data_IF_199024891362
#
_entry.id   IF_199024891362
#
_cell.length_a   1.000
_cell.length_b   1.000
_cell.length_c   1.000
_cell.angle_alpha   90.00
_cell.angle_beta   90.00
_cell.angle_gamma   90.00
#
_symmetry.space_group_name_H-M   'P 1'
#
loop_
_entity.id
_entity.type
_entity.pdbx_description
1 polymer ?
#
# COMPACT_ATOMS: atom_id res chain seq x y z
N UNK A 1 -48.22 32.17 -15.99
CA UNK A 1 -47.48 30.23 -15.63
C UNK A 1 -46.14 30.60 -15.40
N UNK A 2 -46.12 29.74 -14.00
CA UNK A 2 -44.69 29.90 -13.71
C UNK A 2 -44.15 28.47 -14.22
N UNK A 3 -42.75 28.80 -14.90
CA UNK A 3 -41.75 27.65 -15.80
C UNK A 3 -41.08 27.03 -14.82
N UNK A 4 -41.94 25.90 -14.69
CA UNK A 4 -41.07 24.81 -13.56
C UNK A 4 -39.72 24.85 -14.07
N UNK A 5 -38.59 25.27 -13.27
CA UNK A 5 -36.95 25.40 -13.08
C UNK A 5 -36.43 24.14 -13.54
N UNK A 6 -37.19 23.08 -13.88
CA UNK A 6 -36.83 21.97 -13.86
C UNK A 6 -37.04 21.38 -15.53
N UNK A 7 -38.33 21.74 -15.76
CA UNK A 7 -38.45 21.89 -17.58
C UNK A 7 -37.61 23.22 -18.26
N UNK A 8 -37.45 24.31 -17.45
CA UNK A 8 -36.43 25.17 -17.87
C UNK A 8 -35.08 24.50 -18.38
N UNK A 9 -34.53 23.71 -17.84
CA UNK A 9 -33.07 22.93 -17.61
C UNK A 9 -33.48 22.15 -18.74
N UNK A 10 -34.40 20.99 -18.47
CA UNK A 10 -34.83 20.29 -19.36
C UNK A 10 -34.19 20.97 -20.79
N UNK A 11 -35.28 21.92 -21.22
CA UNK A 11 -35.02 22.74 -22.88
C UNK A 11 -34.08 23.16 -22.70
N UNK A 12 -33.24 23.63 -21.75
CA UNK A 12 -31.90 24.25 -22.50
C UNK A 12 -30.87 23.42 -22.64
N UNK A 13 -31.30 21.99 -22.01
CA UNK A 13 -30.24 20.57 -22.03
C UNK A 13 -30.38 20.15 -23.51
N UNK A 14 -31.73 19.92 -24.36
CA UNK A 14 -32.36 20.04 -25.16
C UNK A 14 -32.26 20.91 -26.60
N UNK A 15 -31.45 22.18 -25.98
CA UNK A 15 -31.63 23.12 -27.16
C UNK A 15 -30.38 24.12 -27.12
N UNK A 16 -29.39 23.36 -27.43
CA UNK A 16 -27.93 23.98 -26.69
C UNK A 16 -27.63 25.26 -27.88
N UNK A 17 -28.26 25.11 -29.06
CA UNK A 17 -28.29 26.56 -29.99
C UNK A 17 -28.76 27.82 -29.35
N UNK A 18 -29.42 27.60 -27.79
CA UNK A 18 -30.10 28.78 -26.87
C UNK A 18 -28.56 29.15 -26.68
N UNK A 19 -27.57 28.85 -26.31
CA UNK A 19 -26.88 29.47 -25.48
C UNK A 19 -25.74 30.23 -26.46
N UNK A 20 -25.92 29.80 -27.85
CA UNK A 20 -25.16 30.59 -29.28
C UNK A 20 -26.26 31.53 -29.84
N UNK A 21 -27.60 31.57 -29.33
CA UNK A 21 -28.10 32.55 -30.69
C UNK A 21 -28.53 33.83 -28.82
N UNK A 22 -28.13 33.56 -28.04
CA UNK A 22 -28.20 34.64 -26.68
C UNK A 22 -26.91 35.06 -25.81
N UNK A 23 -25.86 34.78 -26.44
CA UNK A 23 -24.21 34.36 -26.29
C UNK A 23 -24.24 35.71 -25.66
N UNK A 24 -24.62 37.24 -25.99
CA UNK A 24 -24.36 38.51 -25.49
C UNK A 24 -24.86 38.56 -24.12
N UNK A 25 -26.37 38.36 -23.97
CA UNK A 25 -27.16 38.49 -23.29
C UNK A 25 -26.12 37.30 -22.34
N UNK A 26 -26.08 36.17 -22.29
CA UNK A 26 -25.80 35.18 -21.02
C UNK A 26 -24.16 35.85 -20.71
N UNK A 27 -23.27 36.59 -21.21
CA UNK A 27 -22.53 36.82 -20.59
C UNK A 27 -22.52 38.21 -20.02
N UNK A 28 -23.51 39.11 -20.03
CA UNK A 28 -23.99 40.13 -19.43
C UNK A 28 -25.00 39.73 -17.92
N UNK A 29 -25.54 38.48 -17.79
CA UNK A 29 -26.44 38.14 -16.75
C UNK A 29 -25.65 37.59 -15.69
N UNK A 30 -25.43 38.22 -14.77
CA UNK A 30 -25.33 38.50 -13.33
C UNK A 30 -25.58 37.47 -11.79
N UNK A 31 -24.84 36.45 -11.88
CA UNK A 31 -25.99 35.46 -10.68
C UNK A 31 -25.27 35.91 -9.24
N UNK A 32 -25.66 35.94 -8.28
CA UNK A 32 -25.40 35.93 -6.65
C UNK A 32 -24.24 34.85 -6.25
N UNK A 33 -23.00 35.67 -5.84
CA UNK A 33 -22.24 34.47 -5.60
C UNK A 33 -22.66 33.86 -4.36
N UNK A 34 -22.35 32.66 -4.33
CA UNK A 34 -22.73 32.18 -3.03
C UNK A 34 -22.17 32.12 -0.97
N UNK A 35 -20.94 32.93 -1.76
CA UNK A 35 -20.40 33.01 -0.56
C UNK A 35 -20.31 34.94 0.05
N UNK A 36 -20.18 35.84 -1.19
CA UNK A 36 -19.56 37.09 -1.12
C UNK A 36 -21.10 38.28 -1.22
N UNK A 37 -22.29 37.51 -2.01
CA UNK A 37 -23.32 38.49 -2.30
C UNK A 37 -23.39 39.69 -2.96
N UNK A 38 -22.62 39.33 -4.04
CA UNK A 38 -21.88 40.26 -5.00
C UNK A 38 -22.34 39.15 -6.55
N UNK A 39 -23.49 40.47 -7.28
CA UNK A 39 -23.92 39.25 -8.29
C UNK A 39 -22.35 39.74 -9.19
N UNK A 40 -22.12 38.43 -10.12
CA UNK A 40 -21.04 38.13 -10.92
C UNK A 40 -21.59 37.34 -12.54
N UNK A 41 -20.73 37.96 -13.49
CA UNK A 41 -20.89 37.55 -14.80
C UNK A 41 -20.84 35.64 -14.62
N UNK A 42 -21.80 35.28 -15.26
CA UNK A 42 -21.74 33.64 -15.64
C UNK A 42 -20.16 32.82 -16.20
N UNK A 43 -19.88 33.88 -16.91
CA UNK A 43 -18.55 33.50 -17.51
C UNK A 43 -17.34 33.83 -16.16
N UNK A 44 -17.71 35.05 -15.75
CA UNK A 44 -16.51 35.04 -14.54
C UNK A 44 -16.61 33.84 -13.55
N UNK A 45 -17.81 33.16 -12.93
CA UNK A 45 -18.02 32.26 -12.07
C UNK A 45 -17.28 30.53 -12.68
N UNK A 46 -17.28 30.71 -14.62
CA UNK A 46 -17.21 29.51 -15.28
C UNK A 46 -16.02 29.61 -14.64
N UNK A 47 -14.81 30.58 -15.07
CA UNK A 47 -13.69 31.19 -14.87
C UNK A 47 -13.10 30.71 -13.50
N UNK A 48 -13.70 30.78 -12.50
CA UNK A 48 -13.14 30.83 -10.86
C UNK A 48 -13.37 29.13 -11.18
N UNK A 49 -14.53 28.68 -11.49
CA UNK A 49 -14.24 27.19 -11.19
C UNK A 49 -13.74 26.31 -11.95
N UNK A 50 -13.47 26.75 -13.08
CA UNK A 50 -12.30 25.96 -13.89
C UNK A 50 -11.02 25.92 -14.08
N UNK A 51 -10.22 27.56 -12.94
CA UNK A 51 -9.33 27.48 -12.25
C UNK A 51 -9.10 26.51 -11.29
N UNK A 52 -9.75 26.73 -10.32
CA UNK A 52 -10.34 25.61 -9.28
C UNK A 52 -9.97 24.06 -9.70
N UNK A 53 -10.32 23.70 -11.12
CA UNK A 53 -11.01 22.87 -11.47
C UNK A 53 -9.06 22.28 -11.67
N UNK A 54 -8.73 22.70 -12.56
CA UNK A 54 -7.11 22.75 -12.96
C UNK A 54 -6.07 22.85 -11.88
N UNK A 55 -6.32 23.80 -10.57
CA UNK A 55 -5.77 23.79 -9.86
C UNK A 55 -5.71 22.53 -8.89
N UNK A 56 -6.93 21.83 -8.28
CA UNK A 56 -7.44 20.62 -8.23
C UNK A 56 -6.59 19.17 -8.70
N UNK A 57 -6.57 19.38 -10.20
CA UNK A 57 -5.83 18.47 -11.26
C UNK A 57 -4.58 18.36 -11.18
N UNK A 58 -3.83 19.78 -11.06
CA UNK A 58 -2.76 19.63 -10.65
C UNK A 58 -1.96 19.15 -9.44
N UNK A 59 -2.60 19.53 -8.57
CA UNK A 59 -2.10 18.66 -7.13
C UNK A 59 -2.43 17.28 -7.37
N UNK A 60 -3.61 16.53 -7.87
CA UNK A 60 -3.41 15.41 -7.85
C UNK A 60 -2.55 14.96 -9.09
N UNK A 61 -2.05 15.36 -9.91
CA UNK A 61 -1.12 15.04 -10.88
C UNK A 61 0.17 15.40 -10.04
N UNK A 62 0.80 16.24 -9.75
CA UNK A 62 2.11 16.14 -8.97
C UNK A 62 2.21 14.91 -7.50
N UNK A 63 0.71 14.38 -7.05
CA UNK A 63 0.46 13.43 -5.82
C UNK A 63 0.86 12.31 -6.90
N UNK A 64 0.42 11.83 -7.78
CA UNK A 64 0.48 10.69 -8.87
C UNK A 64 2.30 10.53 -9.12
N UNK A 65 2.64 11.77 -9.59
CA UNK A 65 4.11 11.70 -9.94
C UNK A 65 5.59 11.35 -8.05
N UNK A 66 4.87 11.68 -7.43
CA UNK A 66 5.23 11.44 -6.70
C UNK A 66 5.19 10.27 -5.72
N UNK A 67 4.25 9.41 -6.02
CA UNK A 67 4.17 7.83 -5.89
C UNK A 67 4.93 7.08 -6.91
N UNK A 68 4.65 7.52 -8.06
CA UNK A 68 5.07 7.07 -9.01
C UNK A 68 6.53 6.70 -8.89
N UNK A 69 7.69 8.10 -8.60
CA UNK A 69 8.59 8.29 -8.17
C UNK A 69 8.98 6.88 -6.87
N UNK A 70 8.20 7.33 -5.84
CA UNK A 70 8.06 6.14 -4.53
C UNK A 70 8.02 4.81 -4.92
N UNK A 71 7.36 4.29 -5.78
CA UNK A 71 6.78 2.93 -6.13
C UNK A 71 8.28 2.31 -6.83
N UNK A 72 8.70 3.40 -7.59
CA UNK A 72 9.99 3.11 -8.56
C UNK A 72 11.00 2.70 -7.80
N UNK A 73 11.81 3.56 -6.88
CA UNK A 73 12.69 3.38 -5.70
C UNK A 73 12.45 1.85 -4.82
N UNK A 74 11.22 1.74 -4.15
CA UNK A 74 10.78 0.36 -3.86
C UNK A 74 11.11 -0.70 -4.90
N UNK A 75 10.31 -0.66 -5.71
CA UNK A 75 10.90 -2.16 -7.14
C UNK A 75 12.76 -2.20 -7.03
N UNK A 76 13.65 -0.98 -6.88
CA UNK A 76 14.70 -0.98 -7.64
C UNK A 76 15.48 -2.04 -5.89
N UNK A 77 15.16 -1.24 -4.54
CA UNK A 77 15.41 -1.56 -3.79
C UNK A 77 14.87 -3.53 -3.63
N UNK A 78 13.73 -3.82 -4.12
CA UNK A 78 13.24 -5.40 -4.34
C UNK A 78 14.20 -6.27 -4.91
N UNK A 79 14.35 -5.63 -6.32
CA UNK A 79 15.42 -5.85 -7.23
C UNK A 79 17.10 -5.99 -6.80
N UNK A 80 17.39 -5.06 -6.00
CA UNK A 80 19.16 -5.73 -5.37
C UNK A 80 18.47 -6.90 -4.20
N UNK A 81 17.61 -6.70 -3.40
CA UNK A 81 17.53 -7.88 -2.77
C UNK A 81 17.34 -9.24 -3.15
N UNK A 82 16.39 -9.38 -4.45
CA UNK A 82 16.24 -10.30 -5.00
C UNK A 82 17.98 -10.71 -5.72
N UNK A 83 18.30 -9.92 -6.16
CA UNK A 83 19.93 -10.53 -6.55
C UNK A 83 20.63 -10.95 -5.44
N UNK A 84 20.64 -10.18 -4.40
CA UNK A 84 21.38 -10.86 -3.09
C UNK A 84 20.89 -12.20 -2.51
N UNK A 85 19.37 -12.15 -2.58
CA UNK A 85 19.05 -13.79 -2.22
C UNK A 85 19.23 -14.64 -3.10
N UNK A 86 19.37 -14.64 -4.64
CA UNK A 86 19.85 -15.49 -5.39
C UNK A 86 21.50 -16.12 -5.37
N UNK A 87 21.70 -15.21 -5.01
CA UNK A 87 23.08 -14.99 -4.75
C UNK A 87 23.85 -15.72 -3.40
N UNK A 88 22.88 -15.66 -2.34
CA UNK A 88 22.86 -16.51 -1.40
C UNK A 88 23.45 -18.18 -1.10
N UNK A 89 24.55 -18.44 -0.78
CA UNK A 89 25.04 -19.97 -0.89
C UNK A 89 24.12 -20.69 0.19
N UNK A 90 23.46 -20.71 0.78
CA UNK A 90 23.66 -21.29 2.25
C UNK A 90 21.94 -20.49 2.88
N UNK A 91 21.24 -21.08 4.09
CA UNK A 91 19.81 -20.43 4.83
C UNK A 91 20.56 -19.71 5.32
N UNK A 92 21.57 -19.75 6.09
CA UNK A 92 22.01 -18.53 6.91
C UNK A 92 22.21 -17.25 6.40
N UNK A 93 22.95 -17.10 5.13
CA UNK A 93 23.13 -15.94 4.50
C UNK A 93 21.68 -15.38 3.86
N UNK A 94 21.20 -16.25 3.36
CA UNK A 94 19.68 -16.35 2.85
C UNK A 94 18.89 -15.32 4.39
N UNK A 95 18.67 -15.91 5.06
CA UNK A 95 17.96 -15.03 6.54
C UNK A 95 18.80 -13.86 6.55
N UNK A 96 20.11 -14.15 6.75
CA UNK A 96 20.35 -12.75 6.94
C UNK A 96 21.23 -11.56 6.25
N UNK A 97 20.65 -12.17 4.68
CA UNK A 97 20.28 -11.11 3.54
C UNK A 97 18.86 -10.23 3.74
N UNK A 98 17.52 -11.07 3.79
CA UNK A 98 16.29 -10.69 4.76
C UNK A 98 16.23 -9.59 5.33
N UNK A 99 16.76 -10.21 6.70
CA UNK A 99 17.13 -9.07 7.91
C UNK A 99 18.07 -7.71 7.92
N UNK A 100 18.75 -7.74 6.91
CA UNK A 100 19.58 -6.40 6.62
C UNK A 100 18.84 -5.68 5.67
N UNK A 101 17.82 -6.27 4.86
CA UNK A 101 17.56 -5.69 3.65
C UNK A 101 16.46 -4.85 4.64
N UNK A 102 15.81 -5.68 5.58
CA UNK A 102 14.51 -4.98 6.18
C UNK A 102 14.55 -3.99 7.20
N UNK A 103 16.13 -4.16 7.80
CA UNK A 103 16.78 -2.49 8.19
C UNK A 103 17.21 -1.63 7.46
N UNK A 104 18.03 -2.18 6.65
CA UNK A 104 18.93 -1.20 6.16
C UNK A 104 18.08 -0.47 4.53
N UNK A 105 17.63 -0.69 3.69
CA UNK A 105 16.69 -1.20 2.93
C UNK A 105 15.51 -0.69 2.57
N UNK A 106 14.55 -1.27 3.20
CA UNK A 106 13.02 -0.96 3.81
C UNK A 106 12.78 -0.09 5.49
N UNK A 107 14.13 0.47 5.70
CA UNK A 107 13.91 0.94 7.06
C UNK A 107 12.49 0.79 8.29
N UNK A 108 12.90 -1.41 7.94
CA UNK A 108 12.09 -1.89 8.80
C UNK A 108 12.71 -2.07 10.33
N UNK A 109 12.19 -1.20 11.64
CA UNK A 109 12.95 -1.93 12.69
C UNK A 109 13.21 -3.09 13.11
N UNK A 110 11.97 -3.73 12.98
CA UNK A 110 11.82 -4.69 13.49
C UNK A 110 11.03 -6.21 12.56
N UNK A 111 12.08 -7.18 12.75
CA UNK A 111 11.69 -8.51 11.40
C UNK A 111 11.81 -9.93 12.17
N UNK A 112 11.08 -10.61 12.27
CA UNK A 112 11.05 -12.27 12.44
C UNK A 112 10.63 -12.93 11.56
N UNK A 113 11.36 -13.89 11.47
CA UNK A 113 11.32 -14.98 10.22
C UNK A 113 10.57 -16.39 11.63
N UNK A 114 9.76 -17.18 10.91
CA UNK A 114 9.07 -18.49 11.62
C UNK A 114 9.29 -19.07 10.20
N UNK A 115 10.14 -20.51 10.20
CA UNK A 115 9.86 -21.27 9.14
C UNK A 115 9.63 -22.67 9.79
N UNK A 116 8.62 -23.81 9.40
CA UNK A 116 8.21 -25.03 9.87
C UNK A 116 8.88 -25.76 8.60
N UNK A 117 9.29 -27.32 9.09
CA UNK A 117 9.21 -28.49 8.12
C UNK A 117 10.77 -29.14 8.91
N UNK A 118 11.34 -29.84 8.05
CA UNK A 118 12.46 -30.44 8.31
C UNK A 118 13.88 -29.30 8.93
N UNK A 119 14.13 -28.92 9.92
CA UNK A 119 15.23 -28.22 10.32
C UNK A 119 16.28 -29.14 9.82
N UNK A 120 17.25 -28.66 9.11
CA UNK A 120 18.79 -29.04 8.97
C UNK A 120 19.58 -29.54 10.10
N UNK A 121 19.64 -30.77 10.37
CA UNK A 121 20.44 -31.46 11.87
C UNK A 121 21.64 -30.13 12.32
N UNK A 122 22.06 -29.16 11.68
CA UNK A 122 23.23 -28.44 12.66
C UNK A 122 21.86 -27.13 12.70
N UNK A 123 20.90 -26.66 12.74
CA UNK A 123 20.43 -25.26 12.88
C UNK A 123 19.30 -24.81 13.88
N UNK A 124 20.49 -24.76 14.94
CA UNK A 124 19.68 -23.85 16.26
C UNK A 124 19.68 -22.09 16.35
N UNK A 125 18.20 -22.38 15.23
CA UNK A 125 18.04 -21.01 14.96
C UNK A 125 16.95 -20.39 15.08
N UNK A 126 17.04 -19.24 16.06
CA UNK A 126 15.62 -18.82 16.12
C UNK A 126 14.17 -18.61 15.36
N UNK A 127 14.19 -19.11 13.89
CA UNK A 127 13.75 -19.25 12.74
C UNK A 127 13.17 -20.19 12.46
N UNK A 128 13.92 -21.71 13.40
CA UNK A 128 13.46 -22.82 13.54
C UNK A 128 12.19 -23.26 14.45
N UNK A 129 12.29 -22.11 15.71
CA UNK A 129 11.85 -22.83 16.31
C UNK A 129 10.11 -22.81 16.53
N UNK A 130 9.70 -23.80 17.21
CA UNK A 130 8.27 -24.28 16.69
C UNK A 130 7.41 -23.11 16.95
N UNK A 131 6.75 -22.99 16.11
CA UNK A 131 5.29 -22.16 16.45
C UNK A 131 3.87 -22.94 16.81
N UNK A 132 2.67 -22.61 16.93
CA UNK A 132 1.15 -22.66 17.42
C UNK A 132 1.07 -23.36 16.37
N UNK A 133 0.23 -24.58 16.49
CA UNK A 133 -0.86 -24.92 15.07
C UNK A 133 -1.85 -23.84 14.63
N UNK A 134 -2.03 -22.74 15.40
CA UNK A 134 -3.19 -21.77 15.38
C UNK A 134 -1.97 -20.76 14.49
N UNK A 135 -1.23 -20.26 15.20
CA UNK A 135 -0.19 -19.29 13.81
C UNK A 135 -0.10 -20.02 12.57
N UNK A 136 0.06 -21.75 12.23
CA UNK A 136 0.64 -21.98 10.79
C UNK A 136 -0.82 -21.78 10.38
N UNK A 137 -2.18 -22.03 10.99
CA UNK A 137 -3.05 -22.02 10.17
C UNK A 137 -3.27 -20.31 10.10
N UNK A 138 -3.31 -19.54 10.80
CA UNK A 138 -3.55 -18.26 10.50
C UNK A 138 -2.48 -17.70 9.15
N UNK A 139 -1.24 -18.05 9.20
CA UNK A 139 -0.06 -17.49 8.14
C UNK A 139 -0.76 -18.31 6.69
N UNK A 140 -0.94 -19.79 6.61
CA UNK A 140 -2.01 -20.47 5.45
C UNK A 140 -3.03 -19.64 5.21
N UNK A 141 -4.17 -19.27 6.34
CA UNK A 141 -5.83 -18.41 5.59
C UNK A 141 -5.00 -17.12 5.11
N UNK A 142 -4.10 -16.29 5.08
CA UNK A 142 -3.98 -14.91 4.86
C UNK A 142 -3.70 -15.42 2.89
N UNK A 143 -4.58 -15.07 2.42
CA UNK A 143 -4.55 -14.61 0.60
C UNK A 143 -3.79 -13.63 0.16
N UNK A 144 -3.32 -12.47 0.98
CA UNK A 144 -2.40 -11.16 0.79
C UNK A 144 -2.35 -11.00 2.20
N UNK A 145 -0.40 -10.35 2.19
CA UNK A 145 0.09 -9.48 3.53
C UNK A 145 -1.01 -8.84 3.99
N UNK A 146 -0.81 -9.11 5.50
CA UNK A 146 -1.70 -8.15 6.45
C UNK A 146 -1.05 -7.30 6.99
N UNK A 147 -1.21 -6.13 6.90
CA UNK A 147 -1.05 -4.99 7.63
C UNK A 147 -2.17 -4.38 8.64
N UNK A 148 -1.58 -3.75 9.39
CA UNK A 148 -2.50 -3.48 10.84
C UNK A 148 -2.11 -3.22 12.07
N UNK A 149 -2.54 -2.26 13.19
CA UNK A 149 -2.36 -2.21 14.46
C UNK A 149 -2.08 -2.94 15.33
N UNK A 150 -2.36 -4.27 15.02
CA UNK A 150 -2.67 -5.75 16.21
C UNK A 150 -1.59 -6.59 16.03
N UNK A 151 -0.65 -6.96 16.67
CA UNK A 151 0.54 -7.95 16.95
C UNK A 151 -1.08 -9.30 16.96
N UNK A 152 -0.50 -10.19 16.26
CA UNK A 152 -0.80 -11.62 16.09
C UNK A 152 -0.55 -13.04 16.73
N UNK A 153 -1.29 -13.37 17.69
CA UNK A 153 -0.80 -14.36 18.32
C UNK A 153 0.46 -14.34 19.14
N UNK A 154 1.75 -15.29 19.29
CA UNK A 154 2.65 -14.71 20.18
C UNK A 154 3.83 -14.01 18.99
N UNK A 155 3.22 -13.78 17.99
CA UNK A 155 4.17 -12.81 16.61
C UNK A 155 5.42 -11.48 17.46
N UNK A 156 4.49 -11.06 18.84
CA UNK A 156 4.74 -9.37 19.90
C UNK A 156 5.61 -10.36 19.88
N UNK A 157 6.15 -11.32 21.04
CA UNK A 157 6.99 -11.93 21.46
C UNK A 157 8.08 -12.24 20.71
N UNK A 158 8.50 -11.78 19.12
CA UNK A 158 9.42 -12.27 18.32
C UNK A 158 9.79 -10.96 18.23
N UNK A 159 8.89 -10.06 17.63
CA UNK A 159 9.52 -8.81 17.87
C UNK A 159 9.80 -7.87 19.01
N UNK A 160 9.89 -8.12 20.04
CA UNK A 160 10.41 -7.09 21.02
C UNK A 160 11.35 -7.39 21.71
N UNK A 161 12.10 -8.13 20.75
CA UNK A 161 13.72 -8.75 22.28
C UNK A 161 14.47 -7.41 22.72
N UNK A 162 14.30 -5.89 22.58
CA UNK A 162 14.78 -4.77 23.01
C UNK A 162 14.31 -3.29 22.77
N UNK A 163 13.00 -3.46 23.70
CA UNK A 163 12.61 -2.53 24.45
C UNK A 163 12.00 -0.96 23.39
N UNK A 164 10.88 -1.66 23.10
CA UNK A 164 10.24 -0.49 22.14
C UNK A 164 8.51 -1.05 21.64
N UNK A 165 7.49 -0.03 22.15
CA UNK A 165 6.23 -0.29 21.71
C UNK A 165 6.20 -0.41 20.29
N UNK A 166 5.73 -1.70 19.52
CA UNK A 166 5.94 -1.27 18.02
C UNK A 166 4.12 -1.24 17.91
N UNK A 167 3.64 -0.17 17.34
CA UNK A 167 2.51 0.06 16.81
C UNK A 167 1.61 -0.13 15.70
N UNK A 168 2.54 -0.76 14.69
CA UNK A 168 1.61 -1.37 13.72
C UNK A 168 2.59 -2.74 12.75
N UNK A 169 2.19 -3.29 12.65
CA UNK A 169 2.36 -4.88 11.77
C UNK A 169 2.27 -5.10 10.54
N UNK A 170 2.70 -6.20 9.96
CA UNK A 170 2.79 -6.67 8.59
C UNK A 170 3.72 -8.13 9.01
N UNK A 171 2.13 -8.90 8.27
CA UNK A 171 2.73 -10.46 8.56
C UNK A 171 2.37 -11.13 6.64
N UNK A 172 3.84 -11.52 6.37
CA UNK A 172 3.31 -11.87 5.15
C UNK A 172 4.12 -13.59 5.12
N UNK A 173 3.15 -14.58 4.49
CA UNK A 173 2.92 -16.00 4.48
C UNK A 173 4.30 -16.28 3.93
N UNK A 174 5.30 -17.02 3.97
CA UNK A 174 6.25 -17.73 3.32
C UNK A 174 5.39 -18.81 2.61
N UNK A 175 5.22 -18.67 1.57
CA UNK A 175 4.89 -20.10 0.32
C UNK A 175 5.51 -20.95 -1.07
N UNK A 176 5.59 -21.92 -0.97
CA UNK A 176 5.96 -22.74 -1.93
C UNK A 176 4.47 -22.95 -2.86
N UNK A 177 4.36 -23.61 -4.20
CA UNK A 177 3.22 -23.54 -4.79
C UNK A 177 2.23 -25.13 -4.02
N UNK A 178 3.14 -25.67 -3.23
CA UNK A 178 2.14 -26.76 -2.70
C UNK A 178 2.04 -26.54 -1.23
N UNK A 179 2.82 -25.58 -0.40
CA UNK A 179 2.77 -25.35 1.38
C UNK A 179 3.02 -23.95 1.10
N UNK A 180 2.49 -23.60 2.55
CA UNK A 180 2.81 -22.47 3.46
C UNK A 180 4.23 -23.39 4.11
N UNK A 181 5.69 -22.39 4.14
CA UNK A 181 7.02 -22.95 4.70
C UNK A 181 6.93 -21.77 5.74
N UNK A 182 6.71 -20.97 6.01
CA UNK A 182 6.88 -19.80 7.10
C UNK A 182 6.12 -18.59 7.01
N UNK A 183 6.23 -17.65 7.74
CA UNK A 183 5.80 -16.17 8.01
C UNK A 183 6.82 -15.55 8.09
N UNK A 184 6.88 -14.22 7.47
CA UNK A 184 7.85 -13.51 8.14
C UNK A 184 6.80 -12.10 8.66
N UNK A 185 7.09 -11.60 10.15
CA UNK A 185 6.89 -10.88 10.60
C UNK A 185 7.57 -9.87 11.05
N UNK A 186 6.57 -8.13 10.52
CA UNK A 186 7.53 -7.08 10.65
C UNK A 186 6.80 -5.82 11.40
N UNK A 187 7.79 -5.60 12.21
CA UNK A 187 6.75 -4.71 13.08
C UNK A 187 7.46 -3.34 13.39
N UNK A 188 6.76 -2.48 13.46
CA UNK A 188 6.83 -0.58 13.98
C UNK A 188 6.47 0.48 14.76
N UNK A 189 7.45 1.02 15.18
CA UNK A 189 6.57 2.05 16.57
C UNK A 189 6.21 3.08 15.75
N UNK A 190 6.14 3.23 14.16
CA UNK A 190 5.04 4.23 13.69
C UNK A 190 4.02 3.50 13.42
N UNK A 191 2.65 4.34 13.73
CA UNK A 191 1.55 3.79 13.47
C UNK A 191 1.12 3.52 12.03
N UNK A 192 1.92 4.50 11.44
CA UNK A 192 1.24 4.80 9.96
C UNK A 192 2.50 3.88 8.77
N UNK A 193 3.11 3.12 9.12
CA UNK A 193 3.95 2.62 9.00
C UNK A 193 3.48 1.10 8.24
N UNK A 194 2.21 0.42 8.64
CA UNK A 194 1.55 -0.93 8.19
C UNK A 194 0.30 -0.10 8.48
N UNK A 195 -0.64 0.23 7.53
CA UNK A 195 -1.48 0.75 7.55
C UNK A 195 -2.53 -0.72 7.05
N UNK A 196 -4.42 -0.46 7.42
CA UNK A 196 -5.50 -1.15 6.86
C UNK A 196 -5.22 -1.02 5.24
N UNK A 197 -5.20 -0.60 5.05
CA UNK A 197 -5.54 0.53 3.34
C UNK A 197 -3.73 0.57 2.30
N UNK A 198 -2.81 0.09 3.12
CA UNK A 198 -1.44 0.04 2.44
C UNK A 198 -1.47 -1.16 1.88
N UNK A 199 -1.33 -0.27 0.14
CA UNK A 199 -1.12 -1.59 -1.00
C UNK A 199 -0.24 -2.59 -0.81
N UNK A 200 -0.42 -3.85 -0.61
CA UNK A 200 0.22 -5.02 -0.06
C UNK A 200 0.92 -5.21 -1.38
N UNK A 201 1.10 -4.93 -2.68
CA UNK A 201 2.00 -5.24 -3.30
C UNK A 201 3.41 -5.54 -3.45
N UNK A 202 3.63 -4.80 -2.78
CA UNK A 202 5.32 -5.33 -3.13
C UNK A 202 6.05 -6.07 -2.02
N UNK A 203 4.85 -5.91 -0.76
CA UNK A 203 5.39 -6.79 0.02
C UNK A 203 4.96 -8.48 -0.21
N UNK A 204 3.96 -8.19 -1.05
CA UNK A 204 3.33 -9.99 -1.71
C UNK A 204 4.25 -10.37 -2.44
N UNK A 205 5.05 -9.67 -3.66
CA UNK A 205 6.73 -9.94 -3.92
C UNK A 205 7.87 -10.13 -3.26
N UNK A 206 7.67 -9.28 -1.92
CA UNK A 206 8.88 -9.43 -1.14
C UNK A 206 9.05 -11.19 -0.46
N UNK A 207 7.46 -11.16 -0.18
CA UNK A 207 7.09 -12.35 0.41
C UNK A 207 7.48 -14.02 -0.97
N UNK A 208 7.02 -13.57 -1.83
CA UNK A 208 7.14 -14.36 -3.12
C UNK A 208 8.87 -14.98 -3.34
N UNK A 209 9.54 -13.65 -3.65
CA UNK A 209 10.99 -13.79 -3.49
C UNK A 209 11.67 -14.50 -2.47
N UNK A 210 11.31 -14.07 -1.06
CA UNK A 210 11.51 -14.67 0.36
C UNK A 210 11.59 -16.06 -0.06
N UNK A 211 10.22 -16.72 -0.27
CA UNK A 211 9.51 -18.00 0.17
C UNK A 211 10.51 -18.66 -0.99
N UNK A 212 10.47 -18.62 -2.25
CA UNK A 212 11.63 -19.49 -3.35
C UNK A 212 13.13 -19.47 -2.66
N UNK A 213 13.67 -18.18 -1.87
CA UNK A 213 14.82 -18.15 -1.66
C UNK A 213 15.54 -19.29 -0.85
N UNK A 214 14.14 -19.33 0.58
CA UNK A 214 14.39 -20.12 1.40
C UNK A 214 14.00 -21.59 1.34
N UNK A 215 12.80 -21.48 0.01
CA UNK A 215 12.69 -23.24 -0.10
C UNK A 215 13.31 -23.59 -1.20
N UNK A 216 14.78 -23.13 -1.13
CA UNK A 216 15.66 -24.20 -2.02
C UNK A 216 16.72 -24.85 -1.12
N UNK A 217 16.16 -24.25 0.33
CA UNK A 217 17.09 -25.54 1.36
C UNK A 217 16.31 -25.98 2.63
N UNK A 218 15.45 -25.71 2.10
CA UNK A 218 14.58 -26.89 3.11
C UNK A 218 13.67 -28.12 2.35
N UNK A 219 13.77 -29.38 2.82
CA UNK A 219 13.77 -30.60 2.10
C UNK A 219 12.76 -30.35 1.57
N UNK A 220 12.56 -31.16 0.60
CA UNK A 220 11.21 -31.70 -0.29
C UNK A 220 10.60 -32.65 0.64
N UNK A 221 9.67 -32.60 1.07
CA UNK A 221 8.61 -34.03 1.35
C UNK A 221 8.37 -34.73 0.21
#
# INVERSE_FOLDING_TARGET
MSLDSQAVAEYLREHPEFFEEHADWLADMKIAHPYEGHAIPIAERQLVALREKNRLLESRFTELIRHGGNNDLIGEKLHRVTLALFAAPEIDTTLEVIYHSMHTDFDVPRAAVRLWGQVPDDAYQAEFTPVSPEMREYAASLAEPYCGPLAVLESQGWLEEEGGMLNSFAYLPLRTPERTIGILALGSPDPQRFTVEMGTHFLMRLAEVASMAIARYLPSE
#
